data_IF_262284203093
#
_entry.id   IF_262284203093
#
_cell.length_a   1.000
_cell.length_b   1.000
_cell.length_c   1.000
_cell.angle_alpha   90.00
_cell.angle_beta   90.00
_cell.angle_gamma   90.00
#
_symmetry.space_group_name_H-M   'P 1'
#
loop_
_entity.id
_entity.type
_entity.pdbx_description
1 polymer ?
#
# COMPACT_ATOMS: atom_id res chain seq x y z
N UNK A 1 18.23 -9.70 -60.85
CA UNK A 1 17.96 -11.52 -61.51
C UNK A 1 18.80 -12.18 -60.96
N UNK A 2 18.70 -13.26 -60.38
CA UNK A 2 17.26 -13.57 -59.23
C UNK A 2 18.13 -14.67 -58.23
N UNK A 3 18.27 -14.80 -56.72
CA UNK A 3 17.04 -15.40 -55.98
C UNK A 3 17.30 -16.82 -55.88
N UNK A 4 17.56 -17.81 -54.97
CA UNK A 4 16.80 -17.79 -54.00
C UNK A 4 17.51 -18.78 -52.85
N UNK A 5 17.50 -18.91 -51.97
CA UNK A 5 16.97 -19.29 -50.74
C UNK A 5 17.09 -20.85 -50.10
N UNK A 6 16.91 -21.21 -48.89
CA UNK A 6 16.71 -22.29 -47.92
C UNK A 6 17.11 -23.51 -48.00
N UNK A 7 17.94 -23.93 -47.93
CA UNK A 7 17.81 -25.36 -46.87
C UNK A 7 19.26 -25.70 -46.44
N UNK A 8 19.96 -24.84 -45.50
CA UNK A 8 21.60 -25.80 -44.97
C UNK A 8 21.63 -25.25 -43.52
N UNK A 9 20.36 -25.40 -43.19
CA UNK A 9 20.13 -25.59 -41.03
C UNK A 9 20.00 -26.67 -40.96
N UNK A 10 21.00 -27.41 -40.64
CA UNK A 10 20.88 -28.25 -39.22
C UNK A 10 22.35 -29.12 -39.29
N UNK A 11 22.94 -28.16 -38.43
CA UNK A 11 23.78 -29.00 -37.08
C UNK A 11 25.00 -29.78 -37.12
N UNK A 12 26.30 -29.21 -37.76
CA UNK A 12 27.46 -29.07 -36.80
C UNK A 12 27.23 -28.51 -35.51
N UNK A 13 27.60 -28.72 -34.33
CA UNK A 13 28.97 -30.02 -33.98
C UNK A 13 28.82 -29.81 -32.52
N UNK A 14 28.69 -31.30 -31.76
CA UNK A 14 29.14 -31.68 -30.57
C UNK A 14 30.74 -32.63 -30.53
N UNK A 15 31.77 -31.67 -30.03
CA UNK A 15 32.19 -33.14 -29.91
C UNK A 15 33.37 -32.35 -28.47
N UNK A 16 33.57 -32.63 -27.51
CA UNK A 16 34.75 -33.16 -26.35
C UNK A 16 33.88 -32.50 -24.89
N UNK A 17 33.41 -33.89 -24.17
CA UNK A 17 34.56 -34.22 -23.15
C UNK A 17 34.44 -35.64 -22.92
N UNK A 18 35.55 -36.07 -22.60
CA UNK A 18 35.52 -37.38 -21.79
C UNK A 18 35.36 -36.60 -20.07
N UNK A 19 34.99 -37.19 -19.04
CA UNK A 19 35.37 -38.50 -18.65
C UNK A 19 34.19 -39.52 -17.68
N UNK A 20 33.91 -40.84 -17.91
CA UNK A 20 33.19 -41.74 -17.15
C UNK A 20 33.84 -42.18 -15.69
N UNK A 21 32.94 -41.46 -14.61
CA UNK A 21 33.29 -42.88 -13.53
C UNK A 21 34.01 -43.63 -12.39
N UNK A 22 33.91 -42.86 -11.17
CA UNK A 22 34.11 -43.92 -10.34
C UNK A 22 33.51 -43.24 -9.44
N UNK A 23 32.81 -43.73 -7.95
CA UNK A 23 32.46 -42.85 -6.71
C UNK A 23 30.97 -42.84 -6.42
N UNK A 24 30.65 -43.94 -6.07
CA UNK A 24 29.16 -44.17 -5.48
C UNK A 24 29.46 -44.24 -4.19
N UNK A 25 28.09 -43.34 -2.96
CA UNK A 25 27.48 -43.84 -2.16
C UNK A 25 27.30 -42.73 -1.01
N UNK A 26 26.03 -42.24 -1.08
CA UNK A 26 25.35 -42.31 0.32
C UNK A 26 25.66 -41.02 1.18
N UNK A 27 24.62 -39.91 1.20
CA UNK A 27 24.33 -39.36 2.23
C UNK A 27 23.44 -38.00 1.85
N UNK A 28 21.87 -38.87 1.95
CA UNK A 28 20.60 -38.49 1.77
C UNK A 28 20.48 -37.86 3.69
N UNK A 29 20.58 -36.60 3.24
CA UNK A 29 20.45 -35.58 4.90
C UNK A 29 19.08 -35.09 3.90
N UNK A 30 18.10 -35.41 5.59
CA UNK A 30 16.95 -34.10 4.94
C UNK A 30 17.18 -33.19 5.54
N UNK A 31 16.71 -31.79 4.38
CA UNK A 31 16.82 -30.50 4.91
C UNK A 31 15.39 -30.48 5.79
N UNK A 32 15.90 -30.52 7.10
CA UNK A 32 15.21 -29.66 8.48
C UNK A 32 15.18 -28.52 8.19
N UNK A 33 14.13 -27.69 8.06
CA UNK A 33 13.81 -25.88 8.31
C UNK A 33 14.50 -25.84 9.63
N UNK A 34 15.02 -25.87 10.08
CA UNK A 34 15.55 -24.98 11.49
C UNK A 34 14.97 -24.03 11.84
N UNK A 35 13.94 -23.78 13.04
CA UNK A 35 13.11 -22.61 13.23
C UNK A 35 14.40 -21.13 13.73
N UNK A 36 14.61 -20.72 13.62
CA UNK A 36 15.38 -19.52 13.48
C UNK A 36 15.16 -18.96 15.25
N UNK A 37 15.97 -19.07 15.28
CA UNK A 37 15.83 -18.91 17.15
C UNK A 37 16.37 -17.56 17.32
N UNK A 38 15.99 -16.57 17.49
CA UNK A 38 16.56 -15.38 17.91
C UNK A 38 17.25 -15.44 19.15
N UNK A 39 18.81 -14.79 19.40
CA UNK A 39 19.43 -15.50 20.50
C UNK A 39 19.55 -14.84 21.71
N UNK A 40 18.39 -13.53 21.71
CA UNK A 40 18.41 -13.14 22.68
C UNK A 40 17.21 -12.80 23.82
N UNK A 41 16.73 -13.90 24.15
CA UNK A 41 15.68 -14.43 25.18
C UNK A 41 15.15 -13.25 25.68
N UNK A 42 13.85 -12.63 24.98
CA UNK A 42 13.76 -11.35 25.27
C UNK A 42 11.68 -11.38 24.43
N UNK A 43 11.07 -12.32 25.19
CA UNK A 43 9.35 -12.11 24.55
C UNK A 43 9.62 -10.81 24.20
N UNK A 44 9.39 -10.52 22.94
CA UNK A 44 9.05 -9.37 22.14
C UNK A 44 7.58 -9.33 22.39
N UNK A 45 6.49 -8.72 22.78
CA UNK A 45 5.05 -8.47 22.72
C UNK A 45 5.34 -8.23 21.00
N UNK A 46 4.06 -8.91 20.47
CA UNK A 46 4.02 -8.28 18.94
C UNK A 46 3.54 -7.15 18.57
N UNK A 47 2.87 -6.14 19.47
CA UNK A 47 3.07 -4.74 19.26
C UNK A 47 4.91 -3.96 19.41
N UNK A 48 5.98 -5.16 19.76
CA UNK A 48 7.50 -4.48 19.35
C UNK A 48 7.87 -5.23 18.01
N UNK A 49 7.01 -5.65 17.46
CA UNK A 49 7.33 -6.10 15.52
C UNK A 49 7.01 -5.12 14.94
N UNK A 50 5.69 -4.62 15.19
CA UNK A 50 4.91 -3.78 14.19
C UNK A 50 5.27 -2.30 14.25
N UNK A 51 6.09 -2.01 15.60
CA UNK A 51 6.55 -0.69 15.50
C UNK A 51 7.22 -0.38 14.45
N UNK A 52 7.27 -0.58 13.20
CA UNK A 52 7.67 -0.10 12.12
C UNK A 52 6.77 1.43 12.48
N UNK A 53 7.51 2.74 12.95
CA UNK A 53 6.86 3.53 13.59
C UNK A 53 5.79 4.09 12.29
N UNK A 54 4.09 3.95 12.10
CA UNK A 54 3.38 4.33 12.06
C UNK A 54 3.64 6.15 11.22
N UNK A 55 4.48 6.26 10.18
CA UNK A 55 4.79 7.42 9.37
C UNK A 55 4.08 8.14 9.81
N UNK A 56 4.55 9.17 10.60
CA UNK A 56 3.27 10.37 11.06
C UNK A 56 3.68 11.48 10.21
N UNK A 57 2.50 12.42 10.04
CA UNK A 57 2.89 13.55 8.92
C UNK A 57 3.27 14.89 9.92
N UNK A 58 4.39 14.81 9.70
CA UNK A 58 5.89 15.61 9.88
C UNK A 58 5.05 17.23 9.77
N UNK A 59 4.63 17.99 10.53
CA UNK A 59 4.54 19.37 9.97
C UNK A 59 5.94 20.33 10.08
N UNK A 60 5.97 20.68 9.12
CA UNK A 60 7.07 21.39 8.62
C UNK A 60 7.13 22.93 8.42
N UNK A 61 6.18 23.48 7.80
CA UNK A 61 6.08 24.69 7.54
C UNK A 61 4.43 25.28 7.98
N UNK A 62 3.96 26.21 8.00
CA UNK A 62 2.66 27.02 7.68
C UNK A 62 2.97 27.86 6.56
N UNK A 63 1.97 28.23 5.78
CA UNK A 63 1.29 29.43 5.00
C UNK A 63 1.44 30.54 6.15
N UNK A 64 2.45 31.67 5.42
CA UNK A 64 2.18 32.89 5.75
C UNK A 64 1.99 34.25 4.94
N UNK A 65 1.36 35.32 5.07
CA UNK A 65 1.42 36.24 4.23
C UNK A 65 2.83 37.00 3.95
N UNK A 66 3.35 37.62 2.28
CA UNK A 66 4.27 38.05 2.27
C UNK A 66 4.48 39.39 3.26
N UNK A 67 5.54 39.67 3.79
CA UNK A 67 7.42 38.48 3.07
C UNK A 67 7.53 38.01 4.21
N UNK A 68 6.64 37.08 5.24
CA UNK A 68 7.09 36.02 5.91
C UNK A 68 6.92 34.34 4.84
N UNK A 69 6.64 34.50 4.26
CA UNK A 69 7.12 33.17 3.96
C UNK A 69 7.75 31.74 4.69
N UNK A 70 7.05 30.96 4.69
CA UNK A 70 8.18 29.72 5.29
C UNK A 70 8.63 28.69 4.29
N UNK A 71 9.47 28.38 4.43
CA UNK A 71 9.88 27.00 3.56
C UNK A 71 9.81 26.14 4.52
N UNK A 72 9.44 24.82 4.13
CA UNK A 72 9.42 23.62 4.67
C UNK A 72 10.92 22.61 4.05
N UNK A 73 11.82 22.45 5.19
CA UNK A 73 13.04 21.50 4.81
C UNK A 73 13.16 20.40 5.32
N UNK A 74 12.83 19.08 4.29
CA UNK A 74 13.27 17.65 4.79
C UNK A 74 14.06 17.13 4.42
N UNK A 75 14.63 16.86 5.62
CA UNK A 75 15.93 15.90 5.72
C UNK A 75 15.72 14.55 5.37
N UNK A 76 15.51 14.02 4.80
CA UNK A 76 14.72 12.15 4.84
C UNK A 76 15.55 11.67 3.38
N UNK A 77 17.03 11.75 3.52
CA UNK A 77 17.94 11.04 2.46
C UNK A 77 17.62 9.77 1.78
N UNK A 78 17.38 9.74 0.21
CA UNK A 78 17.11 8.56 -0.21
C UNK A 78 16.01 7.77 -0.53
N UNK A 79 14.87 8.53 0.42
CA UNK A 79 13.37 8.08 0.98
C UNK A 79 12.51 9.07 0.15
N UNK A 80 11.42 7.62 -0.34
CA UNK A 80 10.52 8.60 -1.09
C UNK A 80 9.17 9.25 0.38
N UNK A 81 9.47 10.53 -0.17
CA UNK A 81 8.89 11.44 0.86
C UNK A 81 7.33 12.00 0.28
N UNK A 82 5.82 11.47 0.64
CA UNK A 82 5.04 12.22 0.27
C UNK A 82 4.70 13.28 1.03
N UNK A 83 4.55 14.91 0.40
CA UNK A 83 4.11 15.85 0.94
C UNK A 83 2.95 15.99 0.65
N UNK A 84 2.27 16.96 1.59
CA UNK A 84 0.63 17.52 1.27
C UNK A 84 0.94 18.98 1.91
N UNK A 85 0.17 19.75 0.66
CA UNK A 85 -0.02 21.25 1.27
C UNK A 85 -1.92 21.46 1.27
N UNK A 86 -2.14 22.20 2.63
CA UNK A 86 -3.97 22.21 2.63
C UNK A 86 -4.08 22.26 3.59
N UNK A 87 -4.83 22.22 3.95
CA UNK A 87 -5.64 22.48 6.00
C UNK A 87 -6.86 21.70 5.64
N UNK A 88 -7.14 20.96 6.82
CA UNK A 88 -7.97 20.31 7.21
C UNK A 88 -9.01 19.83 6.47
N UNK A 89 -9.18 18.52 5.77
CA UNK A 89 -9.61 17.90 4.77
C UNK A 89 -9.99 18.31 3.47
N UNK A 90 -8.71 19.61 3.15
CA UNK A 90 -8.64 19.94 1.94
C UNK A 90 -6.85 19.72 2.30
N UNK A 91 -6.50 19.15 0.49
CA UNK A 91 -5.09 18.83 0.59
C UNK A 91 -4.92 18.66 -1.14
N UNK A 92 -3.52 19.27 -1.73
CA UNK A 92 -2.58 18.61 -3.07
C UNK A 92 -1.70 17.67 -1.88
N UNK A 93 -0.92 16.43 -2.68
CA UNK A 93 -0.11 15.89 -2.90
C UNK A 93 0.83 16.24 -3.71
N UNK A 94 1.73 15.78 -3.39
CA UNK A 94 3.44 15.88 -4.13
C UNK A 94 4.24 14.69 -3.51
N UNK A 95 5.20 13.96 -4.53
CA UNK A 95 6.54 13.01 -3.73
C UNK A 95 7.57 12.99 -4.65
N UNK A 96 8.40 13.08 -3.72
CA UNK A 96 9.75 13.70 -3.63
C UNK A 96 10.77 12.24 -3.61
N UNK A 97 11.84 12.25 -3.62
CA UNK A 97 13.02 11.63 -3.09
C UNK A 97 14.25 12.39 -3.33
N UNK A 98 14.83 12.12 -2.44
CA UNK A 98 16.10 13.19 -2.71
C UNK A 98 17.68 13.20 -1.79
N UNK A 99 18.19 12.94 -2.45
CA UNK A 99 19.95 12.81 -1.43
C UNK A 99 20.07 14.05 -0.68
N UNK A 100 19.61 15.14 -1.31
CA UNK A 100 19.94 16.27 -0.08
C UNK A 100 18.28 16.67 0.41
N UNK A 101 18.35 17.67 0.87
CA UNK A 101 17.57 17.88 1.77
C UNK A 101 16.94 19.26 0.68
N UNK A 102 15.23 18.72 0.84
CA UNK A 102 14.24 19.16 -0.02
C UNK A 102 13.35 20.28 0.70
N UNK A 103 13.89 21.80 -0.08
CA UNK A 103 13.33 23.03 0.73
C UNK A 103 12.08 23.30 -0.44
N UNK A 104 10.73 23.44 0.12
CA UNK A 104 9.94 23.75 -0.66
C UNK A 104 9.29 24.95 0.17
N UNK A 105 8.66 25.90 -0.33
CA UNK A 105 8.56 27.03 0.15
C UNK A 105 6.30 26.69 0.58
N UNK A 106 5.79 27.13 1.64
CA UNK A 106 4.54 26.83 1.26
C UNK A 106 3.75 28.10 1.12
N UNK A 107 3.33 28.13 0.21
CA UNK A 107 2.95 29.14 -0.42
C UNK A 107 1.46 28.75 -1.92
N UNK A 108 0.70 29.00 -1.81
CA UNK A 108 -0.32 29.28 -3.40
C UNK A 108 0.17 29.55 -4.69
N UNK A 109 1.27 30.04 -4.98
CA UNK A 109 1.74 29.87 -6.08
C UNK A 109 2.62 29.57 -6.22
N UNK A 110 3.21 28.39 -5.82
CA UNK A 110 3.61 27.39 -5.92
C UNK A 110 3.29 26.03 -5.90
N UNK A 111 2.23 25.76 -4.60
CA UNK A 111 1.49 24.39 -4.57
C UNK A 111 -0.05 24.42 -5.30
N UNK A 112 -0.71 25.86 -5.47
CA UNK A 112 -1.68 25.75 -5.53
C UNK A 112 -2.61 26.17 -4.64
N UNK A 113 -3.80 26.74 -4.64
CA UNK A 113 -4.83 26.62 -3.24
C UNK A 113 -5.94 25.59 -2.96
N UNK A 114 -5.26 24.17 -2.80
CA UNK A 114 -6.76 23.31 -2.00
C UNK A 114 -7.62 24.17 -1.54
N UNK A 115 -7.33 24.68 -0.67
CA UNK A 115 -8.13 25.44 0.57
C UNK A 115 -8.55 27.08 0.64
N UNK A 116 -9.53 27.69 -0.72
CA UNK A 116 -8.92 29.03 -0.36
C UNK A 116 -9.76 29.62 1.02
N UNK A 117 -9.21 30.96 1.38
CA UNK A 117 -9.43 31.46 2.34
C UNK A 117 -9.20 31.52 3.81
N UNK A 118 -8.39 29.83 3.70
CA UNK A 118 -8.32 29.59 4.81
C UNK A 118 -6.58 29.27 5.04
N UNK A 119 -6.13 29.31 6.12
CA UNK A 119 -4.21 29.21 6.35
C UNK A 119 -3.79 27.40 6.04
N UNK A 120 -3.17 27.15 5.25
CA UNK A 120 -2.49 26.11 4.91
C UNK A 120 -1.06 25.74 5.55
N UNK A 121 -1.04 24.41 5.56
CA UNK A 121 0.29 24.26 6.38
C UNK A 121 0.66 23.18 5.36
N UNK A 122 2.14 22.72 5.65
CA UNK A 122 2.97 21.80 4.45
C UNK A 122 3.42 20.88 5.80
N UNK A 123 3.25 19.92 5.41
CA UNK A 123 3.08 18.38 5.60
C UNK A 123 3.88 17.31 5.23
N UNK A 124 4.72 16.52 5.53
CA UNK A 124 5.51 15.29 5.01
C UNK A 124 5.55 14.34 5.74
N UNK A 125 5.48 13.31 5.29
CA UNK A 125 5.88 11.64 5.59
C UNK A 125 6.93 11.14 4.61
N UNK A 126 7.51 10.11 5.66
CA UNK A 126 8.15 8.97 4.75
C UNK A 126 7.93 8.33 4.12
N UNK A 127 7.45 7.43 3.11
CA UNK A 127 6.69 6.74 2.57
C UNK A 127 5.49 7.26 1.56
N UNK A 128 5.21 6.59 0.72
CA UNK A 128 4.51 6.83 -0.26
C UNK A 128 2.91 6.59 -0.36
N UNK A 129 1.64 7.58 -0.23
CA UNK A 129 0.77 7.89 -0.47
C UNK A 129 -0.06 6.93 -1.65
N UNK A 130 0.70 6.83 -2.40
CA UNK A 130 0.79 5.82 -3.40
C UNK A 130 1.86 4.73 -3.81
N UNK A 131 1.32 3.77 -4.85
CA UNK A 131 2.17 2.41 -5.49
C UNK A 131 2.73 2.68 -6.29
N UNK A 132 3.57 1.86 -6.62
CA UNK A 132 4.61 1.28 -7.53
C UNK A 132 5.71 2.97 -7.77
N UNK A 133 5.84 3.57 -6.42
CA UNK A 133 7.09 5.00 -7.23
C UNK A 133 8.59 4.28 -7.09
N UNK A 134 8.39 2.95 -6.45
CA UNK A 134 9.86 2.20 -6.09
C UNK A 134 10.72 1.72 -7.28
N UNK A 135 9.60 1.63 -8.43
CA UNK A 135 9.85 0.51 -9.32
C UNK A 135 11.52 1.09 -10.07
N UNK A 136 11.74 0.23 -10.54
CA UNK A 136 13.30 0.41 -11.23
C UNK A 136 13.06 0.66 -12.61
N UNK A 137 11.81 0.81 -13.20
CA UNK A 137 11.81 0.74 -14.96
C UNK A 137 11.51 2.19 -15.22
N UNK A 138 12.14 3.11 -14.76
CA UNK A 138 12.65 4.74 -15.25
C UNK A 138 13.11 4.61 -16.24
N UNK A 139 13.08 5.32 -17.65
CA UNK A 139 13.79 5.50 -18.65
C UNK A 139 13.68 6.92 -18.85
N UNK A 140 15.07 7.69 -19.54
CA UNK A 140 15.32 8.84 -19.90
C UNK A 140 14.40 9.20 -20.99
N UNK A 141 13.80 10.23 -21.07
CA UNK A 141 13.07 10.61 -22.23
C UNK A 141 13.09 11.47 -23.18
N UNK A 142 13.69 12.77 -22.34
CA UNK A 142 14.19 14.24 -22.60
C UNK A 142 14.66 14.69 -21.25
N UNK A 143 15.87 15.67 -21.78
CA UNK A 143 16.51 16.39 -21.08
C UNK A 143 16.18 17.51 -21.11
N UNK A 144 16.86 18.66 -20.27
CA UNK A 144 15.81 19.83 -19.69
C UNK A 144 15.88 20.86 -21.19
N UNK A 145 15.26 21.02 -21.31
CA UNK A 145 14.20 22.38 -22.25
C UNK A 145 13.55 21.24 -23.27
N UNK A 146 13.95 19.83 -23.33
CA UNK A 146 13.61 19.06 -24.78
C UNK A 146 11.80 18.59 -24.32
N UNK A 147 11.19 18.37 -25.51
CA UNK A 147 9.89 18.08 -25.37
C UNK A 147 9.74 16.61 -26.03
N UNK A 148 8.99 15.65 -25.12
CA UNK A 148 9.01 14.36 -25.07
C UNK A 148 7.09 13.63 -24.98
N UNK A 149 6.70 12.62 -25.88
CA UNK A 149 5.52 12.31 -25.90
C UNK A 149 5.00 11.34 -25.06
N UNK A 150 4.42 11.10 -23.97
CA UNK A 150 3.82 9.98 -23.43
C UNK A 150 3.78 8.78 -23.92
N UNK A 151 4.25 8.19 -24.86
CA UNK A 151 3.54 6.89 -25.62
C UNK A 151 3.72 5.68 -24.90
N UNK A 152 2.52 5.72 -24.35
CA UNK A 152 2.39 4.05 -23.14
C UNK A 152 0.70 4.15 -23.59
N UNK A 153 0.61 2.44 -23.40
CA UNK A 153 -0.54 1.66 -23.40
C UNK A 153 -1.74 1.84 -22.70
N UNK A 154 -1.03 2.36 -21.35
CA UNK A 154 -1.44 2.53 -20.08
C UNK A 154 -2.35 3.95 -20.04
N UNK A 155 -3.58 3.72 -19.25
CA UNK A 155 -3.86 5.39 -19.20
C UNK A 155 -2.92 6.48 -18.70
N UNK A 156 -2.54 6.36 -17.83
CA UNK A 156 -1.14 6.95 -16.92
C UNK A 156 -0.39 5.82 -16.40
N UNK A 157 0.70 6.97 -16.44
CA UNK A 157 2.46 6.32 -15.87
C UNK A 157 3.02 7.47 -15.03
N UNK A 158 3.68 6.95 -14.55
CA UNK A 158 4.53 7.80 -13.33
C UNK A 158 5.80 8.49 -14.47
N UNK A 159 6.00 9.80 -14.19
CA UNK A 159 6.95 10.97 -14.48
C UNK A 159 7.59 11.29 -13.67
N UNK A 160 8.89 10.91 -13.72
CA UNK A 160 9.86 11.64 -12.64
C UNK A 160 10.37 12.83 -13.35
N UNK A 161 10.90 14.09 -12.66
CA UNK A 161 11.49 15.46 -13.18
C UNK A 161 13.03 15.27 -11.75
N UNK A 162 13.88 15.66 -12.74
CA UNK A 162 15.20 15.44 -11.68
C UNK A 162 16.47 15.55 -11.94
N UNK A 163 17.15 14.42 -11.16
CA UNK A 163 19.04 14.47 -11.64
C UNK A 163 19.33 12.99 -11.00
N UNK A 164 20.28 11.93 -11.66
CA UNK A 164 20.85 10.57 -11.61
C UNK A 164 21.92 11.57 -10.78
N UNK A 165 22.58 11.17 -9.72
CA UNK A 165 24.16 11.40 -9.27
C UNK A 165 24.65 10.10 -8.91
N UNK A 166 25.60 9.91 -8.78
CA UNK A 166 26.87 9.03 -7.88
C UNK A 166 25.92 8.46 -6.60
N UNK A 167 25.61 8.85 -5.92
CA UNK A 167 25.11 8.93 -4.52
C UNK A 167 23.61 8.56 -4.32
N UNK A 168 22.97 8.52 -5.76
CA UNK A 168 21.57 8.63 -6.02
C UNK A 168 20.63 9.94 -6.62
N UNK A 169 19.52 9.62 -6.78
CA UNK A 169 19.08 11.01 -7.58
C UNK A 169 18.40 12.23 -6.82
N UNK A 170 17.81 13.17 -7.23
CA UNK A 170 16.97 14.25 -6.59
C UNK A 170 15.99 14.18 -7.93
N UNK A 171 14.74 13.75 -7.68
CA UNK A 171 13.38 13.56 -7.91
C UNK A 171 11.89 14.17 -7.70
N UNK A 172 11.56 15.00 -8.49
CA UNK A 172 10.13 15.50 -8.34
C UNK A 172 9.35 14.06 -9.18
N UNK A 173 7.97 13.52 -8.44
CA UNK A 173 7.70 12.77 -9.01
C UNK A 173 5.97 13.40 -9.32
N UNK A 174 5.50 12.98 -10.84
CA UNK A 174 4.15 13.43 -10.84
C UNK A 174 3.50 11.93 -11.92
N UNK A 175 2.21 12.12 -11.86
CA UNK A 175 1.22 11.46 -12.79
C UNK A 175 1.35 11.93 -14.13
N UNK A 176 1.43 11.16 -15.10
CA UNK A 176 1.03 12.06 -16.39
C UNK A 176 -0.24 11.21 -17.35
N UNK A 177 -0.72 11.69 -18.11
CA UNK A 177 -1.66 11.05 -19.29
C UNK A 177 -0.88 10.17 -20.28
N UNK A 178 -1.38 9.01 -20.98
CA UNK A 178 -1.10 8.59 -21.97
C UNK A 178 -1.30 9.89 -22.80
N UNK A 179 -0.44 9.94 -24.16
CA UNK A 179 -0.59 10.47 -25.19
C UNK A 179 -0.28 11.93 -25.12
N UNK A 180 -0.16 12.98 -23.73
CA UNK A 180 0.48 14.09 -23.42
C UNK A 180 1.78 14.38 -23.86
N UNK A 181 1.60 15.69 -24.62
CA UNK A 181 3.05 16.22 -25.06
C UNK A 181 3.46 16.89 -23.97
N UNK A 182 4.54 16.91 -23.60
CA UNK A 182 5.22 17.85 -22.14
C UNK A 182 7.00 18.42 -22.72
N UNK A 183 6.98 19.60 -22.58
CA UNK A 183 8.72 19.97 -22.07
C UNK A 183 8.83 19.73 -20.91
N UNK A 184 10.18 18.68 -20.83
CA UNK A 184 10.94 18.74 -20.07
C UNK A 184 11.66 19.79 -18.71
N UNK A 185 10.98 20.60 -18.10
CA UNK A 185 11.67 21.72 -17.70
C UNK A 185 10.79 22.22 -16.34
N UNK A 186 11.36 22.93 -15.41
CA UNK A 186 10.87 23.35 -14.05
C UNK A 186 9.59 23.76 -14.40
N UNK A 187 8.65 24.41 -14.85
CA UNK A 187 7.73 25.06 -15.57
C UNK A 187 6.41 24.01 -15.89
N UNK A 188 6.78 23.23 -16.45
CA UNK A 188 5.63 22.11 -16.72
C UNK A 188 5.65 20.85 -15.86
N UNK A 189 7.11 20.05 -15.88
CA UNK A 189 7.43 19.14 -14.93
C UNK A 189 7.79 19.15 -13.94
N UNK A 190 8.05 19.99 -13.57
CA UNK A 190 8.58 20.53 -12.01
C UNK A 190 7.40 20.93 -11.39
N UNK A 191 6.50 21.79 -12.23
CA UNK A 191 5.01 22.38 -11.51
C UNK A 191 5.49 23.64 -10.82
N UNK A 192 6.96 24.24 -11.21
CA UNK A 192 7.50 25.51 -10.50
C UNK A 192 8.12 24.74 -9.37
N UNK A 193 8.68 23.88 -9.02
CA UNK A 193 9.41 23.24 -8.20
C UNK A 193 10.98 22.72 -8.87
N UNK A 194 11.92 22.95 -8.28
CA UNK A 194 13.43 22.38 -9.14
C UNK A 194 13.72 21.78 -8.03
N UNK A 195 13.86 20.03 -8.47
CA UNK A 195 14.29 19.84 -7.32
C UNK A 195 15.97 19.29 -6.80
N UNK A 196 16.61 19.70 -7.70
CA UNK A 196 17.97 20.02 -8.17
C UNK A 196 18.80 21.34 -8.49
N UNK A 197 18.94 22.43 -7.87
CA UNK A 197 18.97 23.43 -8.19
C UNK A 197 20.88 23.73 -8.80
N UNK A 198 20.55 24.64 -9.77
CA UNK A 198 22.15 24.37 -10.80
C UNK A 198 22.54 23.17 -11.05
N UNK A 199 21.85 22.19 -11.53
CA UNK A 199 21.70 20.70 -11.51
C UNK A 199 21.11 20.95 -13.03
N UNK A 200 21.65 20.28 -14.68
CA UNK A 200 20.67 19.79 -15.61
C UNK A 200 19.87 18.42 -15.33
N UNK A 201 18.47 18.79 -15.56
CA UNK A 201 17.52 18.13 -15.23
C UNK A 201 17.38 16.65 -16.32
N UNK A 202 16.43 15.84 -16.21
CA UNK A 202 16.36 14.71 -17.27
C UNK A 202 14.78 14.59 -16.81
N UNK A 203 14.20 14.08 -17.71
CA UNK A 203 12.55 13.20 -17.35
C UNK A 203 12.96 11.87 -17.51
N UNK A 204 12.21 11.44 -17.39
CA UNK A 204 12.04 9.41 -16.97
C UNK A 204 10.57 8.84 -16.95
N UNK A 205 10.03 8.95 -18.05
CA UNK A 205 8.49 7.65 -17.84
C UNK A 205 9.25 6.45 -16.85
N UNK A 206 8.34 6.23 -15.96
CA UNK A 206 8.34 4.85 -15.15
C UNK A 206 7.07 3.75 -15.44
N UNK A 207 7.03 3.59 -14.23
CA UNK A 207 5.62 2.77 -14.25
C UNK A 207 4.53 3.18 -14.44
N UNK A 208 3.40 1.94 -15.09
CA UNK A 208 1.68 2.20 -14.55
C UNK A 208 0.99 2.85 -13.72
N UNK A 209 0.01 3.94 -13.41
CA UNK A 209 -0.05 4.27 -12.17
C UNK A 209 -1.60 3.48 -11.78
N UNK A 210 -1.72 2.56 -11.12
CA UNK A 210 -2.36 1.33 -10.85
C UNK A 210 -3.92 2.12 -10.18
N UNK A 211 -3.34 3.36 -9.39
CA UNK A 211 -4.55 4.04 -8.77
C UNK A 211 -5.38 4.68 -9.58
N UNK A 212 -5.20 4.74 -10.86
CA UNK A 212 -6.54 5.60 -12.17
C UNK A 212 -7.17 4.74 -12.28
N UNK A 213 -8.12 3.50 -12.00
CA UNK A 213 -8.61 2.60 -12.48
C UNK A 213 -10.27 3.28 -13.49
N UNK A 214 -10.60 4.51 -13.08
CA UNK A 214 -11.89 4.47 -13.90
C UNK A 214 -11.50 5.92 -15.09
N UNK A 215 -12.26 6.17 -15.58
CA UNK A 215 -12.22 7.08 -16.48
C UNK A 215 -12.20 8.27 -15.68
N UNK A 216 -11.47 9.51 -15.98
CA UNK A 216 -11.69 10.94 -15.76
C UNK A 216 -13.28 11.05 -16.06
N UNK A 217 -14.11 11.71 -15.24
CA UNK A 217 -15.08 12.73 -15.25
C UNK A 217 -15.00 14.34 -15.21
N UNK A 218 -15.70 14.68 -16.41
CA UNK A 218 -15.35 16.09 -16.25
C UNK A 218 -16.50 16.44 -14.87
N UNK A 219 -15.88 17.90 -14.11
CA UNK A 219 -16.64 18.30 -13.49
C UNK A 219 -17.11 19.46 -13.36
N UNK A 220 -16.11 20.32 -13.96
CA UNK A 220 -16.31 21.91 -13.88
C UNK A 220 -15.85 22.04 -15.46
N UNK A 221 -16.15 23.44 -16.32
CA UNK A 221 -15.50 24.27 -16.78
C UNK A 221 -14.17 25.68 -16.03
N UNK A 222 -12.96 26.12 -16.90
CA UNK A 222 -12.69 26.67 -15.88
C UNK A 222 -13.67 28.20 -15.40
N UNK A 223 -13.65 28.09 -14.36
CA UNK A 223 -13.61 29.60 -13.78
C UNK A 223 -15.27 29.14 -12.76
N UNK A 224 -15.65 27.81 -13.32
CA UNK A 224 -17.29 26.80 -12.46
C UNK A 224 -16.40 26.46 -11.19
N UNK A 225 -16.98 25.63 -10.00
CA UNK A 225 -16.57 24.75 -8.98
C UNK A 225 -16.92 23.34 -9.53
N UNK A 226 -16.03 22.61 -9.02
CA UNK A 226 -15.82 20.93 -9.28
C UNK A 226 -16.35 20.13 -7.81
N UNK A 227 -17.22 19.41 -7.83
CA UNK A 227 -17.73 18.75 -6.29
C UNK A 227 -17.04 17.55 -6.84
N UNK A 228 -16.47 16.75 -6.11
CA UNK A 228 -16.20 15.44 -5.87
C UNK A 228 -16.87 15.01 -5.17
N UNK A 229 -15.99 13.45 -4.82
CA UNK A 229 -16.47 12.49 -3.56
C UNK A 229 -15.66 12.99 -2.25
N UNK A 230 -16.21 12.30 -0.90
CA UNK A 230 -15.61 13.10 -0.18
C UNK A 230 -14.05 11.84 0.04
N UNK A 231 -13.81 10.74 -1.58
CA UNK A 231 -13.11 10.29 -1.05
C UNK A 231 -11.32 11.05 -2.03
N UNK A 232 -10.75 10.81 -2.04
CA UNK A 232 -9.22 11.11 -2.33
C UNK A 232 -9.71 10.61 -4.26
N UNK A 233 -8.88 12.15 -4.57
CA UNK A 233 -9.37 12.33 -6.28
C UNK A 233 -8.03 12.46 -6.96
N UNK A 234 -7.66 11.94 -8.04
CA UNK A 234 -7.03 12.33 -9.18
C UNK A 234 -7.24 13.51 -9.92
N UNK A 235 -7.77 15.26 -9.59
CA UNK A 235 -7.97 16.21 -10.69
C UNK A 235 -6.69 16.14 -11.33
N UNK A 236 -7.53 16.70 -12.42
CA UNK A 236 -6.26 17.17 -13.48
C UNK A 236 -7.46 18.69 -14.28
N UNK A 237 -6.72 19.44 -14.71
CA UNK A 237 -6.76 21.09 -15.27
C UNK A 237 -5.96 20.94 -16.40
N UNK A 238 -6.94 20.97 -17.42
CA UNK A 238 -6.29 20.92 -18.61
C UNK A 238 -7.33 21.36 -20.16
N UNK A 239 -6.70 21.32 -20.84
CA UNK A 239 -7.54 21.07 -21.97
C UNK A 239 -6.41 20.48 -23.02
N UNK A 240 -7.24 19.56 -24.18
CA UNK A 240 -6.48 18.99 -24.87
C UNK A 240 -5.34 17.73 -24.87
N UNK A 241 -4.30 17.89 -25.04
CA UNK A 241 -2.87 16.94 -24.26
C UNK A 241 -2.34 18.17 -23.47
N UNK A 242 -2.36 19.37 -22.79
CA UNK A 242 -2.18 19.81 -21.41
C UNK A 242 -2.44 19.83 -20.45
N UNK A 243 -2.20 19.08 -19.30
CA UNK A 243 -2.77 18.94 -18.23
C UNK A 243 -2.11 18.92 -17.27
N UNK A 244 -2.28 19.72 -16.39
CA UNK A 244 -1.61 19.36 -14.53
C UNK A 244 -2.47 18.16 -13.69
N UNK A 245 -2.03 17.44 -13.23
CA UNK A 245 -3.04 16.15 -12.27
C UNK A 245 -2.25 16.20 -11.12
N UNK A 246 -2.91 16.01 -9.98
CA UNK A 246 -2.15 16.32 -8.72
C UNK A 246 -3.57 15.20 -7.88
N UNK A 247 -2.89 14.12 -7.03
CA UNK A 247 -4.17 14.04 -6.05
C UNK A 247 -4.17 14.88 -5.31
N UNK A 248 -5.76 14.78 -5.09
CA UNK A 248 -6.13 15.99 -4.62
C UNK A 248 -7.27 15.13 -3.33
N UNK A 249 -7.36 15.66 -2.03
CA UNK A 249 -8.40 15.66 -1.11
C UNK A 249 -9.35 16.74 -0.90
N UNK A 250 -10.51 16.38 -0.65
CA UNK A 250 -11.23 17.77 -0.01
C UNK A 250 -13.01 17.02 -0.16
N UNK A 251 -13.58 17.30 0.70
CA UNK A 251 -14.68 16.36 1.30
C UNK A 251 -15.91 17.54 0.39
N UNK A 252 -16.56 16.44 -0.21
CA UNK A 252 -18.14 16.56 -0.99
C UNK A 252 -18.30 18.01 -0.71
N UNK A 253 -18.77 18.33 0.15
CA UNK A 253 -19.78 19.82 1.05
C UNK A 253 -18.51 20.65 0.82
N UNK A 254 -17.73 20.75 -0.16
CA UNK A 254 -16.41 22.12 -0.30
C UNK A 254 -15.56 21.35 -1.62
N UNK A 255 -16.93 22.46 -2.51
CA UNK A 255 -16.02 22.56 -4.05
C UNK A 255 -15.12 23.21 -4.25
N UNK A 256 -14.13 23.15 -5.21
CA UNK A 256 -12.78 23.38 -5.46
C UNK A 256 -13.18 24.23 -6.91
N UNK A 257 -12.29 25.82 -7.13
CA UNK A 257 -12.88 26.37 -8.24
C UNK A 257 -11.39 25.65 -9.47
N UNK A 258 -12.54 25.85 -10.31
CA UNK A 258 -11.56 25.45 -11.40
C UNK A 258 -10.37 26.09 -12.21
N UNK A 259 -9.84 26.95 -11.56
CA UNK A 259 -9.01 27.73 -12.22
C UNK A 259 -7.55 27.57 -12.03
N UNK A 260 -6.79 28.58 -12.56
CA UNK A 260 -4.94 28.74 -12.53
C UNK A 260 -4.63 28.70 -11.43
N UNK A 261 -5.27 29.78 -10.54
CA UNK A 261 -4.65 30.05 -9.31
C UNK A 261 -5.29 28.49 -8.18
N UNK A 262 -6.57 27.76 -8.32
CA UNK A 262 -6.37 26.75 -7.92
C UNK A 262 -5.39 25.56 -7.63
N UNK A 263 -4.95 25.60 -9.30
CA UNK A 263 -3.66 24.53 -9.38
C UNK A 263 -2.31 25.34 -9.39
N UNK A 264 -2.40 26.67 -9.40
CA UNK A 264 -0.87 27.19 -8.79
C UNK A 264 -0.30 27.01 -10.52
N UNK A 265 -0.77 27.06 -11.88
CA UNK A 265 -0.21 26.69 -12.95
C UNK A 265 -1.41 26.64 -14.18
N UNK A 266 -0.65 27.66 -14.96
CA UNK A 266 -2.03 27.26 -16.41
C UNK A 266 -0.92 26.19 -17.57
N UNK A 267 -1.64 25.06 -17.58
CA UNK A 267 -1.15 23.97 -18.36
C UNK A 267 -1.63 24.67 -19.89
N UNK A 268 -2.06 25.52 -20.11
CA UNK A 268 -2.36 25.64 -21.71
C UNK A 268 -3.00 26.79 -21.95
N UNK A 269 -1.91 28.05 -21.50
CA UNK A 269 -1.85 29.68 -22.00
C UNK A 269 -2.87 29.52 -23.74
N UNK A 270 -3.79 30.79 -22.69
CA UNK A 270 -4.78 31.13 -23.53
C UNK A 270 -5.51 30.37 -24.15
N UNK A 271 -6.26 29.49 -23.79
CA UNK A 271 -7.11 28.41 -24.38
C UNK A 271 -8.41 28.31 -22.72
N UNK A 272 -9.46 27.99 -23.29
CA UNK A 272 -9.85 27.24 -22.15
C UNK A 272 -10.18 26.05 -21.51
N UNK A 273 -9.72 26.36 -20.12
CA UNK A 273 -9.28 24.34 -19.16
C UNK A 273 -10.74 24.28 -18.52
N UNK A 274 -10.77 22.98 -18.22
CA UNK A 274 -11.68 21.79 -17.85
C UNK A 274 -11.14 21.38 -16.63
N UNK A 275 -12.17 21.12 -15.86
CA UNK A 275 -11.57 20.10 -14.47
C UNK A 275 -11.94 19.08 -14.42
N UNK A 276 -11.14 17.91 -14.26
CA UNK A 276 -11.61 16.43 -14.38
C UNK A 276 -11.06 15.87 -13.10
N UNK A 277 -12.06 14.61 -12.56
CA UNK A 277 -11.22 14.37 -11.60
C UNK A 277 -12.13 12.22 -11.98
N UNK A 278 -10.49 11.69 -11.15
CA UNK A 278 -10.99 10.21 -11.27
C UNK A 278 -10.89 9.65 -9.82
N UNK A 279 -11.88 9.05 -9.03
CA UNK A 279 -11.75 8.57 -7.59
C UNK A 279 -10.00 8.04 -7.64
N UNK A 280 -9.71 8.15 -6.43
CA UNK A 280 -8.59 7.05 -5.95
C UNK A 280 -8.75 6.03 -5.85
N UNK A 281 -8.31 5.36 -6.31
CA UNK A 281 -8.83 3.50 -5.54
C UNK A 281 -7.14 3.36 -5.37
N UNK A 282 -7.07 3.26 -3.95
CA UNK A 282 -5.66 2.68 -3.28
C UNK A 282 -5.02 1.39 -4.27
N UNK A 283 -3.80 1.04 -4.33
CA UNK A 283 -3.95 0.22 -4.95
C UNK A 283 -3.61 -1.15 -3.75
N UNK A 284 -4.65 -1.86 -4.29
CA UNK A 284 -4.95 -3.15 -3.72
C UNK A 284 -3.63 -3.54 -2.55
N UNK A 285 -3.37 -3.47 -1.30
CA UNK A 285 -2.77 -3.83 -0.45
C UNK A 285 -2.98 -3.22 1.12
N UNK A 286 -3.03 -4.47 0.93
CA UNK A 286 -2.43 -4.41 3.04
C UNK A 286 -1.34 -4.72 2.80
N UNK A 287 -0.57 -3.64 3.40
CA UNK A 287 1.21 -3.93 3.20
C UNK A 287 1.55 -5.10 4.44
N UNK A 288 0.81 -5.52 5.12
CA UNK A 288 0.75 -6.64 6.08
C UNK A 288 -0.36 -7.60 6.50
N UNK A 289 -0.56 -8.52 6.43
CA UNK A 289 -1.34 -9.44 6.67
C UNK A 289 -1.32 -10.66 7.62
N UNK A 290 -1.28 -10.42 8.69
CA UNK A 290 -1.21 -11.92 9.51
C UNK A 290 -2.63 -12.01 9.87
N UNK A 291 -2.32 -13.52 10.12
CA UNK A 291 -3.58 -14.09 11.01
C UNK A 291 -2.65 -14.66 12.69
N UNK A 292 -3.74 -14.57 13.49
CA UNK A 292 -3.78 -14.50 14.98
C UNK A 292 -4.86 -14.96 15.55
N UNK A 293 -4.70 -15.67 17.24
CA UNK A 293 -5.67 -16.43 17.48
C UNK A 293 -6.18 -15.64 18.44
N UNK A 294 -7.23 -14.89 19.35
CA UNK A 294 -7.70 -13.80 20.47
C UNK A 294 -8.44 -15.02 21.07
N UNK A 295 -7.91 -14.68 22.14
CA UNK A 295 -8.22 -15.50 23.59
C UNK A 295 -10.14 -14.67 23.82
N UNK A 296 -10.96 -15.75 23.87
CA UNK A 296 -12.58 -14.89 24.08
C UNK A 296 -12.96 -15.03 25.30
N UNK A 297 -12.73 -16.22 25.71
CA UNK A 297 -13.04 -17.14 26.99
C UNK A 297 -12.11 -17.64 27.80
N UNK A 298 -12.33 -18.25 29.51
CA UNK A 298 -11.43 -19.32 29.79
C UNK A 298 -12.65 -19.75 31.04
N UNK A 299 -12.43 -21.30 30.95
CA UNK A 299 -13.18 -21.54 32.30
C UNK A 299 -11.81 -23.26 33.34
N UNK A 300 -11.77 -23.32 34.48
CA UNK A 300 -11.34 -24.34 35.35
C UNK A 300 -12.39 -25.02 35.85
N UNK A 301 -11.88 -26.44 36.17
CA UNK A 301 -12.51 -27.26 36.91
C UNK A 301 -13.24 -27.88 36.62
N UNK A 302 -14.55 -28.09 37.28
CA UNK A 302 -15.82 -28.78 37.15
C UNK A 302 -16.77 -27.90 36.74
N UNK A 303 -16.62 -26.61 36.68
CA UNK A 303 -17.45 -25.23 36.51
C UNK A 303 -16.98 -25.33 34.43
N UNK A 304 -15.88 -26.40 33.84
CA UNK A 304 -15.78 -25.86 32.45
C UNK A 304 -16.48 -27.40 31.54
N UNK A 305 -18.06 -27.46 32.08
CA UNK A 305 -19.13 -27.83 31.38
C UNK A 305 -19.33 -27.49 29.85
N UNK A 306 -19.44 -25.79 30.48
CA UNK A 306 -19.67 -25.03 29.01
C UNK A 306 -18.63 -23.71 28.96
N UNK A 307 -18.36 -23.12 28.28
CA UNK A 307 -18.08 -22.24 27.62
C UNK A 307 -19.32 -21.12 26.76
N UNK A 308 -19.62 -19.56 27.29
CA UNK A 308 -20.06 -18.89 25.94
C UNK A 308 -19.53 -17.52 25.54
N UNK A 309 -18.92 -17.31 24.51
CA UNK A 309 -18.65 -15.92 23.87
C UNK A 309 -18.98 -15.34 22.49
N UNK A 310 -19.27 -13.99 22.76
CA UNK A 310 -19.78 -13.21 21.36
C UNK A 310 -18.51 -13.45 20.30
N UNK A 311 -18.32 -14.21 19.55
CA UNK A 311 -17.80 -14.21 18.38
C UNK A 311 -18.01 -13.18 17.37
N UNK A 312 -17.01 -12.40 16.86
CA UNK A 312 -17.79 -11.25 15.78
C UNK A 312 -17.32 -11.51 14.59
N UNK A 313 -18.19 -11.51 13.30
CA UNK A 313 -18.01 -11.12 12.07
C UNK A 313 -17.69 -10.41 11.30
N UNK A 314 -16.91 -9.85 10.97
CA UNK A 314 -16.92 -8.46 10.51
C UNK A 314 -15.45 -7.63 9.66
N UNK A 315 -15.53 -6.98 9.10
CA UNK A 315 -14.22 -5.47 8.48
C UNK A 315 -14.21 -4.42 9.69
N UNK A 316 -13.35 -4.42 10.43
CA UNK A 316 -13.22 -3.35 11.07
C UNK A 316 -12.15 -2.43 10.36
N UNK A 317 -12.17 -1.51 9.76
CA UNK A 317 -10.99 -0.98 9.37
C UNK A 317 -11.44 0.66 10.43
N UNK A 318 -9.99 1.16 10.52
CA UNK A 318 -9.70 2.60 10.93
C UNK A 318 -9.62 3.47 10.13
N UNK A 319 -9.63 3.03 8.62
CA UNK A 319 -9.55 3.84 7.45
C UNK A 319 -11.30 3.59 6.93
N UNK A 320 -12.07 4.89 6.60
CA UNK A 320 -13.49 5.00 6.61
C UNK A 320 -13.58 5.04 5.07
N UNK A 321 -12.92 4.91 4.54
CA UNK A 321 -12.69 4.87 2.63
C UNK A 321 -12.55 3.82 1.83
N UNK A 322 -11.99 3.00 2.15
CA UNK A 322 -11.90 1.57 2.03
C UNK A 322 -13.55 1.07 2.07
N UNK A 323 -13.79 0.81 0.75
CA UNK A 323 -14.49 -0.56 0.53
C UNK A 323 -14.36 -1.49 0.63
N UNK A 324 -15.06 -2.60 1.21
CA UNK A 324 -14.90 -3.34 1.65
C UNK A 324 -14.55 -4.86 0.87
N UNK A 325 -15.09 -4.39 -0.50
CA UNK A 325 -15.01 -5.49 -1.53
C UNK A 325 -13.39 -5.47 -1.81
N UNK A 326 -12.77 -4.28 -2.19
CA UNK A 326 -11.72 -4.46 -2.69
C UNK A 326 -10.29 -4.52 -1.64
N UNK A 327 -10.81 -4.23 -0.26
CA UNK A 327 -9.80 -4.26 1.08
C UNK A 327 -9.69 -6.10 1.09
N UNK A 328 -11.06 -6.52 1.16
CA UNK A 328 -10.99 -8.24 1.53
C UNK A 328 -10.26 -9.05 0.21
N UNK A 329 -10.61 -8.22 -1.01
CA UNK A 329 -9.92 -8.98 -2.02
C UNK A 329 -8.12 -8.45 -2.06
N UNK A 330 -7.72 -7.85 -1.54
CA UNK A 330 -6.32 -7.29 -1.13
C UNK A 330 -6.26 -8.59 -0.19
N UNK A 331 -6.27 -8.46 0.88
CA UNK A 331 -5.94 -9.40 1.70
C UNK A 331 -6.12 -10.97 1.15
N UNK A 332 -7.37 -11.47 0.46
CA UNK A 332 -7.07 -12.80 -0.05
C UNK A 332 -6.14 -13.03 -1.10
N UNK A 333 -5.76 -12.08 -1.77
CA UNK A 333 -4.62 -11.89 -2.51
C UNK A 333 -3.67 -12.08 -1.91
N UNK A 334 -3.36 -11.56 -0.43
CA UNK A 334 -1.78 -11.70 0.68
C UNK A 334 -1.95 -12.90 0.76
N UNK A 335 -2.77 -13.44 1.02
CA UNK A 335 -3.35 -14.95 1.79
C UNK A 335 -2.68 -16.21 0.51
N UNK A 336 -3.23 -15.93 -0.66
CA UNK A 336 -3.03 -17.15 -1.87
C UNK A 336 -1.73 -16.67 -2.12
N UNK A 337 -1.07 -15.37 -1.98
CA UNK A 337 0.27 -15.16 -2.44
C UNK A 337 1.18 -16.37 -1.31
N UNK A 338 0.75 -16.90 -0.21
CA UNK A 338 1.14 -17.71 0.57
C UNK A 338 1.79 -16.54 1.59
N UNK A 339 1.80 -15.42 1.78
CA UNK A 339 2.53 -14.35 2.60
C UNK A 339 1.58 -14.56 3.79
N UNK A 340 0.73 -15.29 4.36
CA UNK A 340 0.10 -14.73 5.71
C UNK A 340 0.78 -15.81 6.53
N UNK A 341 1.53 -15.00 7.65
CA UNK A 341 2.22 -16.05 8.54
C UNK A 341 1.06 -15.87 10.01
N UNK A 342 1.03 -16.26 11.14
CA UNK A 342 0.43 -16.98 12.14
C UNK A 342 0.82 -16.23 13.17
N UNK A 343 0.39 -15.72 13.98
CA UNK A 343 1.47 -15.08 14.95
C UNK A 343 1.14 -16.37 16.31
N UNK A 344 2.67 -16.60 16.67
CA UNK A 344 2.46 -17.97 17.43
C UNK A 344 2.88 -18.83 16.52
N UNK A 345 2.60 -18.81 15.41
CA UNK A 345 2.42 -20.49 14.42
C UNK A 345 4.11 -19.82 13.23
N UNK A 346 3.99 -20.98 12.05
CA UNK A 346 4.62 -20.89 11.05
C UNK A 346 4.15 -20.17 9.93
N UNK A 347 5.25 -19.93 8.94
CA UNK A 347 4.51 -19.44 7.22
C UNK A 347 3.63 -20.25 6.93
N UNK A 348 2.40 -20.08 6.08
CA UNK A 348 1.30 -21.26 5.92
C UNK A 348 1.87 -21.08 4.40
N UNK A 349 2.15 -22.88 3.91
CA UNK A 349 1.97 -22.56 2.53
C UNK A 349 1.12 -22.34 1.58
N UNK A 350 1.67 -22.10 0.42
CA UNK A 350 0.64 -20.76 -0.82
C UNK A 350 -1.20 -22.17 -1.04
N UNK A 351 -0.83 -23.13 -0.87
CA UNK A 351 -2.30 -23.77 -0.98
C UNK A 351 -3.41 -23.70 -0.08
N UNK A 352 -2.57 -23.48 1.48
CA UNK A 352 -3.21 -23.63 2.17
C UNK A 352 -4.13 -22.13 2.36
N UNK A 353 -3.04 -21.65 2.49
CA UNK A 353 -3.74 -20.01 1.98
C UNK A 353 -4.63 -19.73 1.17
N UNK A 354 -4.48 -20.58 -0.25
CA UNK A 354 -5.24 -20.39 -1.34
C UNK A 354 -6.80 -20.99 -1.03
N UNK A 355 -6.67 -22.07 -0.62
CA UNK A 355 -7.88 -23.08 -0.05
C UNK A 355 -8.32 -22.24 1.48
N UNK A 356 -7.91 -21.76 2.29
CA UNK A 356 -8.79 -20.69 3.41
C UNK A 356 -9.34 -19.39 2.67
N UNK A 357 -8.73 -18.98 1.92
CA UNK A 357 -9.16 -17.76 1.17
C UNK A 357 -10.39 -17.89 0.48
N UNK A 358 -10.50 -19.01 -0.29
CA UNK A 358 -11.81 -19.32 -1.42
C UNK A 358 -13.00 -19.59 0.09
N UNK A 359 -12.31 -20.36 1.15
CA UNK A 359 -13.55 -21.14 1.89
C UNK A 359 -13.90 -19.79 2.83
N UNK A 360 -13.47 -18.70 2.93
CA UNK A 360 -13.55 -17.99 3.69
C UNK A 360 -14.49 -16.24 3.13
N UNK A 361 -14.46 -16.52 1.62
CA UNK A 361 -15.01 -15.50 0.59
C UNK A 361 -15.04 -14.14 1.48
N UNK A 362 -14.48 -13.44 1.44
CA UNK A 362 -14.41 -12.19 2.39
C UNK A 362 -14.95 -10.88 2.23
N UNK A 363 -15.91 -10.97 0.43
CA UNK A 363 -16.61 -10.05 -0.31
C UNK A 363 -18.29 -9.83 0.88
N UNK A 364 -18.55 -10.74 1.63
CA UNK A 364 -20.13 -10.24 2.65
C UNK A 364 -19.84 -9.42 3.49
N UNK A 365 -18.50 -8.44 4.02
CA UNK A 365 -18.49 -8.07 5.68
C UNK A 365 -18.83 -6.70 4.72
N UNK A 366 -19.96 -5.84 4.99
CA UNK A 366 -20.55 -4.54 4.72
C UNK A 366 -19.60 -3.47 5.57
N UNK A 367 -19.48 -2.48 5.34
CA UNK A 367 -18.98 -1.32 4.74
C UNK A 367 -18.89 -0.33 6.06
N UNK A 368 -19.66 -0.66 7.24
CA UNK A 368 -19.29 0.13 8.51
C UNK A 368 -19.67 -0.84 9.60
N UNK A 369 -18.15 -1.20 10.28
CA UNK A 369 -18.33 -1.56 11.92
C UNK A 369 -19.28 -3.03 11.97
N UNK A 370 -19.65 -3.34 11.32
CA UNK A 370 -20.92 -4.60 11.39
C UNK A 370 -20.26 -5.17 11.97
N UNK A 371 -19.89 -5.72 13.65
CA UNK A 371 -19.22 -6.99 14.33
C UNK A 371 -21.07 -7.03 14.80
N UNK A 372 -21.25 -8.34 13.52
CA UNK A 372 -22.70 -9.03 14.14
C UNK A 372 -21.96 -10.27 15.06
N UNK A 373 -22.00 -10.14 16.24
CA UNK A 373 -21.85 -11.01 17.45
C UNK A 373 -22.53 -11.75 17.08
N UNK A 374 -22.45 -13.53 17.44
CA UNK A 374 -22.75 -14.64 17.42
C UNK A 374 -22.57 -15.53 18.95
N UNK A 375 -23.41 -15.21 19.93
CA UNK A 375 -23.17 -16.34 20.94
C UNK A 375 -22.48 -17.70 20.16
N UNK A 376 -21.49 -18.11 20.96
CA UNK A 376 -20.87 -19.40 20.39
C UNK A 376 -20.55 -20.11 22.03
N UNK A 377 -21.27 -21.13 21.44
CA UNK A 377 -21.17 -22.49 22.71
C UNK A 377 -19.91 -23.48 22.66
N UNK A 378 -19.17 -23.62 23.27
CA UNK A 378 -18.12 -24.63 23.61
C UNK A 378 -18.63 -25.38 24.61
N UNK A 379 -18.83 -27.27 24.03
CA UNK A 379 -19.54 -28.03 25.33
C UNK A 379 -18.32 -29.19 25.56
N UNK A 380 -18.01 -29.53 26.37
CA UNK A 380 -16.44 -30.45 26.72
C UNK A 380 -16.91 -31.48 27.39
N UNK A 381 -18.52 -31.70 27.75
CA UNK A 381 -18.83 -33.05 27.86
C UNK A 381 -18.09 -33.24 29.74
N UNK A 382 -17.66 -34.42 29.60
CA UNK A 382 -17.57 -34.82 31.25
C UNK A 382 -16.02 -33.96 31.52
N UNK A 383 -16.01 -33.16 32.07
CA UNK A 383 -15.06 -32.26 32.32
C UNK A 383 -13.99 -32.95 34.33
N UNK A 384 -13.29 -33.06 34.31
CA UNK A 384 -12.47 -32.79 35.42
C UNK A 384 -11.83 -31.83 36.17
N UNK A 385 -12.03 -32.24 37.87
CA UNK A 385 -11.40 -30.67 38.54
C UNK A 385 -10.16 -30.45 37.97
N UNK A 386 -9.61 -30.87 37.35
CA UNK A 386 -8.18 -30.30 36.85
C UNK A 386 -8.29 -29.89 35.29
N UNK A 387 -9.54 -29.43 34.61
CA UNK A 387 -10.11 -29.49 33.22
C UNK A 387 -9.56 -27.90 33.24
N UNK A 388 -9.07 -27.46 31.93
CA UNK A 388 -8.80 -26.15 31.68
C UNK A 388 -9.38 -25.90 30.24
N UNK A 389 -10.30 -25.26 29.99
CA UNK A 389 -10.87 -25.22 29.05
C UNK A 389 -10.53 -23.27 27.99
N UNK A 390 -10.65 -23.52 26.97
CA UNK A 390 -10.01 -21.94 25.76
C UNK A 390 -11.30 -22.24 25.30
N UNK A 391 -11.21 -20.85 24.98
CA UNK A 391 -12.13 -20.76 23.73
C UNK A 391 -11.44 -19.66 22.64
N UNK A 392 -10.96 -19.57 21.51
CA UNK A 392 -10.35 -19.13 20.72
C UNK A 392 -11.01 -18.40 19.24
N UNK A 393 -10.45 -16.95 19.02
CA UNK A 393 -11.32 -16.67 17.38
C UNK A 393 -10.22 -16.14 16.72
N UNK A 394 -10.39 -16.82 15.59
CA UNK A 394 -9.44 -16.13 14.67
C UNK A 394 -9.59 -14.71 14.10
N UNK A 395 -8.74 -14.45 13.71
CA UNK A 395 -8.62 -12.65 13.76
C UNK A 395 -7.51 -12.61 12.37
N UNK A 396 -7.80 -11.84 10.65
CA UNK A 396 -6.65 -11.85 10.53
C UNK A 396 -6.96 -10.19 10.59
N UNK A 397 -5.52 -9.66 10.65
CA UNK A 397 -4.75 -8.57 10.78
C UNK A 397 -4.13 -8.25 9.98
N UNK A 398 -4.32 -6.88 8.83
CA UNK A 398 -3.87 -6.07 8.37
C UNK A 398 -3.60 -4.71 8.54
N UNK A 399 -2.47 -4.18 8.30
CA UNK A 399 -2.02 -2.71 7.40
C UNK A 399 -2.34 -2.20 6.34
N UNK A 400 -2.76 -1.21 5.91
CA UNK A 400 -3.12 -0.73 4.49
C UNK A 400 -2.40 0.83 4.70
N UNK A 401 -2.13 1.19 3.89
CA UNK A 401 -1.77 2.93 3.63
C UNK A 401 -2.90 3.70 3.49
N UNK A 402 -2.25 4.46 4.64
CA UNK A 402 -4.30 5.69 4.36
C UNK A 402 -3.61 6.92 4.01
N UNK A 403 -4.17 8.29 3.93
CA UNK A 403 -3.61 9.51 3.20
C UNK A 403 -3.94 10.63 4.41
N UNK A 404 -4.33 9.86 5.50
CA UNK A 404 -4.91 11.08 6.55
C UNK A 404 -3.85 10.53 7.60
N UNK A 405 -3.87 9.18 7.68
CA UNK A 405 -2.73 8.23 9.25
C UNK A 405 -1.62 7.66 8.74
N UNK A 406 -1.68 7.15 7.26
CA UNK A 406 -0.36 6.87 6.98
C UNK A 406 -0.38 5.57 7.01
N UNK A 407 -0.45 4.83 8.16
CA UNK A 407 -1.27 3.55 8.36
C UNK A 407 -2.45 3.51 8.75
N UNK A 408 -3.59 2.66 8.10
CA UNK A 408 -4.62 2.37 9.20
C UNK A 408 -4.18 1.29 9.41
N UNK A 409 -4.85 0.81 10.41
CA UNK A 409 -5.22 -0.96 10.60
C UNK A 409 -6.57 -0.99 10.08
N UNK A 410 -6.38 -2.52 9.50
CA UNK A 410 -7.60 -3.26 9.81
C UNK A 410 -7.89 -4.82 9.92
N UNK A 411 -8.70 -4.89 10.88
CA UNK A 411 -8.78 -6.39 10.91
C UNK A 411 -10.24 -6.95 10.47
N UNK A 412 -10.16 -8.04 10.05
CA UNK A 412 -11.49 -8.73 9.99
C UNK A 412 -11.16 -9.69 10.71
N UNK A 413 -12.00 -9.77 11.32
CA UNK A 413 -12.87 -11.07 12.40
C UNK A 413 -13.80 -11.85 11.39
N UNK A 414 -12.88 -13.09 11.53
CA UNK A 414 -14.09 -14.49 10.86
C UNK A 414 -14.91 -15.08 11.96
N UNK A 415 -15.43 -15.35 11.37
CA UNK A 415 -16.74 -16.24 12.30
C UNK A 415 -15.99 -18.11 12.62
N UNK A 416 -14.03 -18.52 12.40
CA UNK A 416 -13.95 -19.33 12.88
C UNK A 416 -13.45 -19.02 14.14
N UNK A 417 -13.93 -20.10 15.00
CA UNK A 417 -13.37 -19.91 16.42
C UNK A 417 -13.15 -21.94 17.06
N UNK A 418 -12.34 -21.90 17.62
CA UNK A 418 -11.79 -23.38 18.15
C UNK A 418 -12.02 -22.91 20.05
N UNK A 419 -12.50 -24.04 20.47
CA UNK A 419 -12.62 -24.10 21.82
C UNK A 419 -11.44 -25.75 22.41
N UNK A 420 -10.09 -25.17 23.26
CA UNK A 420 -9.32 -26.47 23.30
C UNK A 420 -9.45 -26.99 24.54
N UNK A 421 -9.57 -27.98 25.54
CA UNK A 421 -9.99 -28.36 27.13
C UNK A 421 -8.31 -29.34 26.13
N UNK A 422 -7.57 -28.69 27.98
CA UNK A 422 -6.27 -29.38 28.42
C UNK A 422 -6.99 -30.54 29.79
N UNK A 423 -6.51 -31.35 30.08
CA UNK A 423 -6.82 -32.19 31.13
C UNK A 423 -6.42 -31.97 32.10
N UNK A 424 -5.03 -30.90 32.22
CA UNK A 424 -4.30 -30.33 33.14
C UNK A 424 -4.07 -29.05 32.42
N UNK A 425 -3.92 -27.76 33.70
CA UNK A 425 -3.33 -26.30 33.07
C UNK A 425 -1.63 -26.63 32.52
N UNK A 426 -1.98 -26.54 31.31
CA UNK A 426 -0.52 -26.31 30.43
C UNK A 426 0.18 -25.54 31.28
N UNK A 427 1.87 -25.31 31.68
CA UNK A 427 2.50 -24.84 31.86
C UNK A 427 2.89 -23.28 31.41
N UNK A 428 2.65 -23.69 29.67
CA UNK A 428 2.58 -22.34 28.92
C UNK A 428 1.33 -22.22 28.46
N UNK A 429 0.48 -21.14 28.31
CA UNK A 429 -0.81 -21.35 27.63
C UNK A 429 0.26 -20.44 26.17
N UNK A 430 -0.18 -21.21 25.06
CA UNK A 430 0.11 -20.82 23.72
C UNK A 430 -0.68 -21.10 22.76
N UNK A 431 -1.12 -19.83 22.26
CA UNK A 431 -2.28 -19.95 21.11
C UNK A 431 -1.85 -21.24 20.29
N UNK A 432 -3.37 -21.19 19.59
CA UNK A 432 -3.00 -22.16 18.58
C UNK A 432 -2.33 -21.86 17.32
N UNK A 433 -1.49 -22.52 16.40
CA UNK A 433 -0.90 -22.21 15.83
C UNK A 433 -0.85 -22.61 14.45
N UNK A 434 -2.17 -22.99 13.97
CA UNK A 434 -2.74 -23.40 12.70
C UNK A 434 -3.66 -22.34 11.82
N UNK A 435 -3.95 -22.38 10.59
CA UNK A 435 -5.19 -21.58 10.05
C UNK A 435 -6.31 -22.88 10.79
N UNK A 436 -7.62 -22.55 10.90
CA UNK A 436 -8.54 -22.83 11.02
C UNK A 436 -9.18 -24.29 9.89
N UNK A 437 -9.62 -25.20 10.61
CA UNK A 437 -9.53 -26.64 9.42
C UNK A 437 -8.36 -27.01 9.38
N UNK A 438 -6.99 -26.64 10.01
CA UNK A 438 -5.84 -27.12 9.34
C UNK A 438 -5.16 -27.87 10.68
N UNK A 439 -6.03 -27.88 11.92
CA UNK A 439 -5.15 -28.71 13.33
C UNK A 439 -5.26 -30.27 13.25
N UNK A 440 -4.23 -30.24 13.42
CA UNK A 440 -3.58 -31.80 13.07
C UNK A 440 -4.43 -32.57 14.51
N UNK A 441 -4.45 -32.14 15.83
CA UNK A 441 -4.61 -32.42 16.82
C UNK A 441 -5.57 -31.09 17.89
N UNK A 442 -5.79 -31.76 19.10
CA UNK A 442 -7.31 -31.12 20.02
C UNK A 442 -6.95 -29.11 20.36
N UNK A 443 -5.22 -29.68 20.72
CA UNK A 443 -5.11 -27.95 21.01
C UNK A 443 -4.43 -27.48 20.10
N UNK A 444 -4.45 -27.72 18.40
CA UNK A 444 -3.75 -26.88 17.19
C UNK A 444 -2.65 -26.42 17.45
N UNK A 445 -1.77 -27.40 18.10
CA UNK A 445 -0.15 -27.60 17.45
C UNK A 445 0.44 -27.90 16.85
N UNK A 446 -0.10 -28.53 16.39
CA UNK A 446 0.98 -29.18 14.90
C UNK A 446 -0.68 -29.26 14.15
N UNK A 447 0.07 -28.53 12.35
CA UNK A 447 -0.83 -28.64 12.00
C UNK A 447 -0.48 -29.62 10.68
N UNK A 448 -1.80 -30.02 9.72
CA UNK A 448 -1.79 -31.24 8.74
C UNK A 448 -1.11 -29.81 7.23
N UNK A 449 -1.13 -28.76 7.34
CA UNK A 449 -0.60 -28.18 5.88
C UNK A 449 1.31 -28.38 6.33
N UNK A 450 2.06 -28.92 5.15
CA UNK A 450 3.24 -28.63 5.22
C UNK A 450 3.94 -27.53 4.46
#
# INVERSE_FOLDING_TARGET
>A
MTNIFDEFVRSLAARCFTVFVLGILLFGGEVKAEPVLLKDGITRTADGVLEEAAANWVNCARELPIPYLQTCRINEPDKVVTFRYGAEGSYFFYVFKSVKPIEITCWNNVLGDPNPGVPKFCDYTTGTVYGGLDGTDYREVAKEGEQFNVDVSARNVWVRFGFVGAAGGQWYYRTVNSKQKLTCNIAEMGQGFDPAPNIKKVCQVGPVVQEIQNAFKKCATEGATCTVTDRPVFVRYGIDDSWTQRLMRTPSSKPFACTNSQFGIDPARLKSKECWFSEYVPAPGATNVYGQWKQKQTCFGNACGSLSATVSRGVSTTDSWEKTDSYGQSITTKIESGELPILGGGKVSAEAGLTFSQTSSWSSASTTEIKNGFEVQCNFGSVSDTSFGEMWQFETISSSQCLDKITCSGSIEVLDYMCIVWKEIPKEMNPPVCLPGYCKNNACTECTYN
#
